data_IF_798305138539
#
_entry.id   IF_798305138539
#
_cell.length_a   1.000
_cell.length_b   1.000
_cell.length_c   1.000
_cell.angle_alpha   90.00
_cell.angle_beta   90.00
_cell.angle_gamma   90.00
#
_symmetry.space_group_name_H-M   'P 1'
#
loop_
_entity.id
_entity.type
_entity.pdbx_description
1 polymer ?
#
# COMPACT_ATOMS: atom_id res chain seq x y z
N UNK A 1 -15.77 18.82 -27.13
CA UNK A 1 -16.36 19.66 -26.01
C UNK A 1 -16.22 19.06 -24.51
N UNK A 2 -15.00 19.64 -23.87
CA UNK A 2 -15.41 21.07 -23.07
C UNK A 2 -16.11 20.58 -22.09
N UNK A 3 -15.73 21.37 -20.79
CA UNK A 3 -16.59 21.18 -19.40
C UNK A 3 -16.29 20.29 -18.42
N UNK A 4 -15.29 20.33 -16.99
CA UNK A 4 -15.18 21.60 -16.47
C UNK A 4 -16.23 21.94 -15.22
N UNK A 5 -15.64 21.49 -13.90
CA UNK A 5 -15.97 22.23 -12.74
C UNK A 5 -16.71 20.93 -11.38
N UNK A 6 -15.92 21.34 -10.18
CA UNK A 6 -15.49 22.19 -9.75
C UNK A 6 -15.13 22.35 -8.34
N UNK A 7 -14.86 22.67 -7.86
CA UNK A 7 -14.16 23.00 -6.34
C UNK A 7 -13.30 22.31 -5.57
N UNK A 8 -12.07 22.90 -5.49
CA UNK A 8 -11.30 24.05 -5.04
C UNK A 8 -11.99 24.50 -3.81
N UNK A 9 -10.81 23.87 -2.56
CA UNK A 9 -11.02 24.62 -1.44
C UNK A 9 -9.51 24.94 -0.98
N UNK A 10 -9.20 26.16 -1.65
CA UNK A 10 -7.68 27.14 -1.73
C UNK A 10 -7.91 27.60 -0.23
N UNK A 11 -7.41 27.43 0.87
CA UNK A 11 -6.87 27.79 1.80
C UNK A 11 -5.65 28.40 1.65
N UNK A 12 -5.42 29.62 1.42
CA UNK A 12 -4.24 30.33 1.56
C UNK A 12 -4.74 31.97 2.10
N UNK A 13 -4.57 32.18 3.21
CA UNK A 13 -4.54 33.49 4.03
C UNK A 13 -3.76 33.25 5.70
N UNK A 14 -3.07 33.73 5.56
CA UNK A 14 -2.49 35.33 5.40
C UNK A 14 -1.20 35.48 6.22
N UNK A 15 -0.33 36.14 5.78
CA UNK A 15 0.55 36.88 6.50
C UNK A 15 0.12 38.23 7.24
N UNK A 16 -0.04 38.40 8.64
CA UNK A 16 -0.30 39.18 9.31
C UNK A 16 0.34 39.17 11.01
N UNK A 17 1.22 39.78 10.98
CA UNK A 17 1.73 40.58 12.32
C UNK A 17 1.27 40.34 13.56
N UNK A 18 1.71 40.67 14.72
CA UNK A 18 1.52 41.49 15.89
C UNK A 18 0.58 40.74 17.13
N UNK A 19 0.86 40.35 17.60
CA UNK A 19 -0.13 40.57 19.29
C UNK A 19 -0.27 39.67 20.05
N UNK A 20 0.63 39.42 21.22
CA UNK A 20 0.34 39.69 22.31
C UNK A 20 -0.50 38.66 23.65
N UNK A 21 1.03 38.23 24.71
CA UNK A 21 -0.24 36.75 25.48
C UNK A 21 1.18 36.09 26.38
N UNK A 22 1.46 37.42 27.40
CA UNK A 22 1.21 37.32 28.67
C UNK A 22 1.67 35.75 29.62
N UNK A 23 3.28 35.48 29.83
CA UNK A 23 3.56 35.22 30.92
C UNK A 23 4.24 36.45 31.77
N UNK A 24 3.78 36.55 32.45
CA UNK A 24 4.61 37.68 33.25
C UNK A 24 4.43 37.67 35.19
N UNK A 25 5.98 37.29 35.49
CA UNK A 25 5.88 37.22 37.00
C UNK A 25 7.75 36.91 37.06
N UNK A 26 8.12 37.99 36.98
CA UNK A 26 8.92 39.09 38.27
C UNK A 26 9.98 38.21 38.89
N UNK A 27 11.22 38.61 38.24
CA UNK A 27 12.15 39.54 39.00
C UNK A 27 13.01 40.02 38.43
N UNK A 28 13.02 41.03 38.54
CA UNK A 28 14.47 42.24 38.08
C UNK A 28 16.37 41.36 38.33
N UNK A 29 16.85 41.33 37.66
CA UNK A 29 18.21 41.70 37.75
C UNK A 29 18.59 42.10 36.19
N UNK A 30 18.87 43.69 36.63
CA UNK A 30 19.58 44.74 35.73
C UNK A 30 20.65 44.29 34.08
N UNK A 31 20.10 45.39 32.80
CA UNK A 31 21.64 45.75 32.33
C UNK A 31 22.35 44.61 31.90
N UNK A 32 21.50 44.24 30.79
CA UNK A 32 22.53 45.07 29.22
C UNK A 32 21.71 44.47 28.01
N UNK A 33 21.34 45.23 26.96
CA UNK A 33 21.19 45.34 25.64
C UNK A 33 22.22 44.04 24.84
N UNK A 34 21.66 42.85 25.08
CA UNK A 34 22.43 42.15 23.87
C UNK A 34 21.51 42.27 22.78
N UNK A 35 21.56 42.86 21.94
CA UNK A 35 20.84 43.18 20.53
C UNK A 35 21.32 41.53 20.00
N UNK A 36 20.16 41.35 19.44
CA UNK A 36 20.25 40.03 18.16
C UNK A 36 21.62 40.40 17.27
N UNK A 37 23.11 39.71 17.59
CA UNK A 37 23.64 39.78 16.57
C UNK A 37 23.40 39.03 15.51
N UNK A 38 22.92 38.89 14.58
CA UNK A 38 22.63 38.84 13.04
C UNK A 38 24.09 38.34 12.97
N UNK A 39 24.69 37.70 11.88
CA UNK A 39 25.53 37.50 10.90
C UNK A 39 25.84 38.72 9.93
N UNK A 40 25.53 40.12 10.57
CA UNK A 40 26.41 40.74 10.16
C UNK A 40 27.23 41.79 11.25
N UNK A 41 28.67 41.63 10.79
CA UNK A 41 29.73 43.02 10.94
C UNK A 41 30.61 42.10 12.26
N UNK A 42 30.92 41.01 12.29
CA UNK A 42 32.42 40.55 13.59
C UNK A 42 33.65 40.19 12.13
N UNK A 43 33.50 40.23 10.79
CA UNK A 43 34.68 40.39 10.01
C UNK A 43 36.01 41.05 10.26
N UNK A 44 36.87 40.93 11.20
CA UNK A 44 38.12 42.16 11.13
C UNK A 44 38.60 40.82 10.33
N UNK A 45 38.87 40.19 9.31
CA UNK A 45 39.94 39.37 8.07
C UNK A 45 40.52 40.41 7.21
N UNK A 46 40.94 39.89 6.84
CA UNK A 46 41.97 40.74 6.18
C UNK A 46 41.19 40.25 4.84
N UNK A 47 41.17 40.97 3.65
CA UNK A 47 40.92 40.68 2.19
C UNK A 47 41.36 39.28 1.78
N UNK A 48 42.67 38.59 2.21
CA UNK A 48 42.94 37.80 1.89
C UNK A 48 42.10 36.61 2.25
N UNK A 49 41.85 36.88 3.65
CA UNK A 49 40.59 35.40 4.30
C UNK A 49 39.60 35.13 3.66
N UNK A 50 38.68 36.83 3.16
CA UNK A 50 38.08 36.73 2.66
C UNK A 50 37.80 36.03 1.13
N UNK A 51 39.01 36.42 0.25
CA UNK A 51 39.05 35.45 -0.66
C UNK A 51 39.09 33.94 -0.79
N UNK A 52 40.17 33.68 0.59
CA UNK A 52 39.79 32.32 0.62
C UNK A 52 38.80 31.45 1.15
N UNK A 53 37.88 32.28 1.76
CA UNK A 53 36.77 31.65 1.97
C UNK A 53 35.84 31.85 0.72
N UNK A 54 35.69 32.90 0.30
CA UNK A 54 34.70 32.67 -1.38
C UNK A 54 35.87 31.48 -2.53
N UNK A 55 36.68 31.97 -2.07
CA UNK A 55 37.64 29.97 -2.79
C UNK A 55 37.06 28.70 -2.36
N UNK A 56 36.86 28.42 -1.30
CA UNK A 56 36.08 27.36 -0.52
C UNK A 56 34.69 27.55 -1.06
N UNK A 57 34.02 28.67 -0.79
CA UNK A 57 32.49 28.24 -0.90
C UNK A 57 32.24 28.00 -2.69
N UNK A 58 32.93 28.35 -3.44
CA UNK A 58 32.80 28.26 -4.46
C UNK A 58 33.07 26.97 -5.40
N UNK A 59 34.44 26.25 -4.14
CA UNK A 59 34.25 24.68 -4.70
C UNK A 59 33.82 24.12 -3.88
N UNK A 60 33.07 24.70 -2.66
CA UNK A 60 31.99 23.71 -2.35
C UNK A 60 30.68 23.72 -3.23
N UNK A 61 30.58 24.72 -3.63
CA UNK A 61 29.18 24.79 -4.41
C UNK A 61 29.72 24.13 -6.15
N UNK A 62 30.80 23.70 -6.68
CA UNK A 62 30.80 23.33 -8.02
C UNK A 62 31.02 21.67 -7.40
N UNK A 63 31.55 21.38 -6.28
CA UNK A 63 31.73 19.83 -5.99
C UNK A 63 29.93 19.45 -5.65
N UNK A 64 28.94 20.40 -5.02
CA UNK A 64 27.84 19.54 -5.13
C UNK A 64 26.62 19.80 -6.21
N UNK A 65 27.04 20.62 -7.13
CA UNK A 65 26.73 20.25 -8.67
C UNK A 65 27.06 19.13 -9.07
N UNK A 66 28.47 18.61 -9.32
CA UNK A 66 29.06 17.50 -9.49
C UNK A 66 28.38 16.39 -8.94
N UNK A 67 28.45 16.19 -7.81
CA UNK A 67 27.46 14.91 -7.06
C UNK A 67 26.00 14.96 -7.61
N UNK A 68 25.44 16.35 -7.22
CA UNK A 68 24.18 15.95 -8.21
C UNK A 68 24.21 15.28 -9.71
N UNK A 69 25.30 15.55 -10.25
CA UNK A 69 24.95 14.89 -11.58
C UNK A 69 25.37 13.46 -11.79
N UNK A 70 26.49 13.49 -11.13
CA UNK A 70 26.32 11.86 -10.34
C UNK A 70 25.63 11.09 -9.57
N UNK A 71 24.80 11.68 -8.75
CA UNK A 71 23.53 11.07 -8.64
C UNK A 71 22.54 10.63 -9.26
N UNK A 72 21.86 11.60 -10.11
CA UNK A 72 21.48 12.10 -11.25
C UNK A 72 21.68 10.65 -12.07
N UNK A 73 23.19 10.48 -12.64
CA UNK A 73 23.66 9.58 -13.42
C UNK A 73 23.01 8.17 -13.34
N UNK A 74 23.25 7.96 -11.36
CA UNK A 74 23.20 6.71 -11.22
C UNK A 74 21.79 6.40 -10.90
N UNK A 75 21.31 7.34 -10.62
CA UNK A 75 19.82 7.64 -10.61
C UNK A 75 19.03 6.71 -11.67
N UNK A 76 19.46 7.19 -13.14
CA UNK A 76 18.96 7.16 -14.34
C UNK A 76 19.40 5.81 -14.73
N UNK A 77 21.00 5.41 -14.47
CA UNK A 77 21.18 3.57 -14.19
C UNK A 77 20.59 2.93 -14.09
N UNK A 78 19.79 3.25 -12.76
CA UNK A 78 19.28 2.31 -11.51
C UNK A 78 17.75 2.26 -12.40
N UNK A 79 17.06 3.38 -12.51
CA UNK A 79 15.74 3.03 -13.52
C UNK A 79 15.72 2.09 -14.75
N UNK A 80 16.86 2.35 -15.24
CA UNK A 80 17.01 1.25 -16.40
C UNK A 80 17.31 -0.12 -16.22
N UNK A 81 17.95 -0.25 -15.46
CA UNK A 81 18.49 -2.05 -14.81
C UNK A 81 16.54 -2.39 -14.19
N UNK A 82 16.39 -1.17 -12.93
CA UNK A 82 14.59 -1.92 -12.33
C UNK A 82 13.86 -2.33 -13.86
N UNK A 83 14.01 -1.24 -14.76
CA UNK A 83 13.06 -1.33 -16.15
C UNK A 83 13.42 -2.87 -16.67
N UNK A 84 14.59 -3.14 -16.86
CA UNK A 84 15.28 -4.29 -17.40
C UNK A 84 14.63 -5.38 -16.50
N UNK A 85 14.68 -5.52 -15.33
CA UNK A 85 14.01 -6.59 -14.11
C UNK A 85 12.95 -6.73 -14.11
N UNK A 86 12.28 -5.60 -14.30
CA UNK A 86 10.29 -5.56 -14.66
C UNK A 86 9.87 -6.65 -16.03
N UNK A 87 10.94 -6.19 -17.24
CA UNK A 87 10.72 -7.13 -18.12
C UNK A 87 10.96 -8.70 -18.05
N UNK A 88 12.36 -8.83 -17.27
CA UNK A 88 12.35 -9.84 -16.93
C UNK A 88 11.26 -10.89 -16.40
N UNK A 89 11.43 -10.45 -15.40
CA UNK A 89 9.93 -10.30 -14.52
C UNK A 89 8.54 -11.16 -14.82
N UNK A 90 8.67 -10.13 -15.84
CA UNK A 90 7.28 -10.31 -16.62
C UNK A 90 7.78 -11.45 -17.61
N UNK A 91 8.52 -11.72 -18.50
CA UNK A 91 8.92 -13.21 -19.13
C UNK A 91 8.88 -13.97 -18.14
N UNK A 92 9.54 -14.40 -17.11
CA UNK A 92 9.62 -15.52 -15.72
C UNK A 92 8.25 -15.71 -15.48
N UNK A 93 7.35 -14.62 -15.44
CA UNK A 93 5.75 -15.28 -14.58
C UNK A 93 4.94 -15.72 -15.67
N UNK A 94 5.44 -15.14 -17.24
CA UNK A 94 4.58 -16.29 -18.59
C UNK A 94 5.05 -17.34 -18.43
N UNK A 95 6.34 -17.91 -18.35
CA UNK A 95 7.09 -18.99 -18.08
C UNK A 95 6.82 -20.02 -17.06
N UNK A 96 6.32 -19.40 -16.06
CA UNK A 96 6.30 -19.81 -14.36
C UNK A 96 4.36 -20.56 -14.59
N UNK A 97 3.35 -19.48 -15.96
CA UNK A 97 2.50 -19.84 -15.72
C UNK A 97 2.49 -20.98 -16.97
N UNK A 98 3.12 -20.93 -17.85
CA UNK A 98 3.29 -22.21 -18.47
C UNK A 98 3.55 -23.45 -18.31
N UNK A 99 4.42 -23.05 -16.92
CA UNK A 99 4.92 -24.80 -16.51
C UNK A 99 4.05 -25.09 -15.28
N UNK A 100 3.45 -24.20 -14.77
CA UNK A 100 2.18 -24.15 -13.97
C UNK A 100 1.35 -25.34 -14.49
N UNK A 101 0.64 -24.79 -15.65
CA UNK A 101 -0.13 -25.06 -16.40
C UNK A 101 0.20 -26.65 -17.07
N UNK A 102 1.44 -27.04 -17.52
CA UNK A 102 2.10 -28.33 -18.11
C UNK A 102 2.02 -28.91 -17.06
N UNK A 103 2.02 -28.89 -15.51
CA UNK A 103 2.13 -29.58 -14.53
C UNK A 103 1.05 -29.78 -14.02
N UNK A 104 -0.02 -28.91 -13.92
CA UNK A 104 -1.50 -29.52 -13.36
C UNK A 104 -2.59 -30.05 -14.32
N UNK A 105 -1.71 -29.96 -15.91
CA UNK A 105 -2.67 -30.49 -17.06
C UNK A 105 -1.78 -31.84 -17.34
N UNK A 106 -1.03 -32.37 -16.88
CA UNK A 106 -0.65 -33.47 -17.12
C UNK A 106 0.59 -32.90 -18.65
N UNK A 107 1.27 -34.55 -18.88
CA UNK A 107 1.38 -34.43 -20.66
C UNK A 107 0.09 -34.71 -21.34
N UNK A 108 -0.12 -34.05 -22.01
CA UNK A 108 -1.59 -33.63 -22.99
C UNK A 108 -2.23 -34.90 -23.33
N UNK A 109 -3.93 -34.77 -23.76
CA UNK A 109 -4.61 -35.48 -23.43
C UNK A 109 -4.31 -36.65 -24.58
N UNK A 110 -3.13 -37.11 -24.93
CA UNK A 110 -3.69 -38.46 -25.74
C UNK A 110 -3.59 -39.85 -24.40
N UNK A 111 -4.36 -39.77 -23.12
CA UNK A 111 -4.90 -40.37 -22.82
C UNK A 111 -6.71 -40.54 -22.72
N UNK A 112 -7.07 -41.76 -23.59
CA UNK A 112 -8.50 -41.90 -23.67
C UNK A 112 -9.68 -41.79 -22.50
N UNK A 113 -10.25 -40.62 -22.55
CA UNK A 113 -11.26 -40.24 -20.80
C UNK A 113 -11.93 -41.18 -21.17
N UNK A 114 -12.31 -41.46 -20.11
CA UNK A 114 -13.39 -42.18 -19.08
C UNK A 114 -13.99 -42.05 -17.96
N UNK A 115 -14.22 -40.55 -18.07
CA UNK A 115 -14.90 -39.95 -17.19
C UNK A 115 -15.14 -38.22 -17.95
N UNK A 116 -16.75 -38.48 -17.87
CA UNK A 116 -17.07 -36.92 -18.31
C UNK A 116 -16.98 -35.41 -18.00
N UNK A 117 -15.77 -34.94 -18.27
CA UNK A 117 -15.01 -33.59 -17.67
C UNK A 117 -15.99 -32.42 -17.68
N UNK A 118 -17.42 -32.68 -18.03
CA UNK A 118 -18.46 -31.50 -18.16
C UNK A 118 -19.28 -31.62 -16.92
N UNK A 119 -19.53 -32.43 -15.93
CA UNK A 119 -20.12 -32.82 -14.76
C UNK A 119 -19.10 -32.14 -13.91
N UNK A 120 -17.74 -32.85 -13.46
CA UNK A 120 -16.96 -32.13 -12.47
C UNK A 120 -16.40 -30.37 -12.66
N UNK A 121 -16.41 -30.14 -13.54
CA UNK A 121 -16.75 -28.57 -14.21
C UNK A 121 -17.88 -28.11 -13.28
N UNK A 122 -18.91 -28.29 -13.58
CA UNK A 122 -20.31 -28.01 -13.22
C UNK A 122 -20.73 -27.76 -11.24
N UNK A 123 -19.69 -29.27 -11.29
CA UNK A 123 -19.75 -29.34 -10.14
C UNK A 123 -18.64 -28.19 -8.55
N UNK A 124 -17.52 -27.91 -9.82
CA UNK A 124 -16.28 -26.78 -9.23
C UNK A 124 -17.34 -25.79 -9.16
N UNK A 125 -18.01 -25.51 -10.05
CA UNK A 125 -18.97 -24.25 -10.43
C UNK A 125 -19.68 -24.00 -9.28
N UNK A 126 -20.70 -25.14 -8.94
CA UNK A 126 -21.32 -24.51 -7.68
C UNK A 126 -21.48 -24.90 -6.19
N UNK A 127 -20.22 -25.74 -6.37
CA UNK A 127 -19.05 -25.50 -5.26
C UNK A 127 -18.90 -23.73 -4.61
N UNK A 128 -18.26 -23.30 -5.85
CA UNK A 128 -17.67 -22.00 -5.73
C UNK A 128 -19.03 -20.94 -5.44
N UNK A 129 -19.97 -21.36 -6.30
CA UNK A 129 -21.31 -20.50 -6.14
C UNK A 129 -21.64 -20.43 -4.41
N UNK A 130 -21.68 -21.55 -4.03
CA UNK A 130 -21.86 -21.82 -2.50
C UNK A 130 -21.22 -21.08 -1.21
N UNK A 131 -19.47 -20.65 -1.75
CA UNK A 131 -18.73 -20.30 -1.09
C UNK A 131 -18.58 -19.12 -1.41
N UNK A 132 -18.90 -18.54 -2.47
CA UNK A 132 -19.25 -17.18 -2.88
C UNK A 132 -20.63 -16.65 -1.72
N UNK A 133 -21.53 -17.68 -1.62
CA UNK A 133 -23.14 -17.00 -1.08
C UNK A 133 -22.42 -17.12 0.45
N UNK A 134 -21.92 -18.02 0.85
CA UNK A 134 -21.54 -17.81 2.27
C UNK A 134 -20.45 -16.95 3.03
N UNK A 135 -19.56 -16.44 1.76
CA UNK A 135 -18.74 -15.11 2.11
C UNK A 135 -20.07 -14.05 2.37
N UNK A 136 -20.69 -13.95 1.25
CA UNK A 136 -21.53 -12.70 1.07
C UNK A 136 -22.50 -12.40 2.40
N UNK A 137 -23.12 -13.95 2.75
CA UNK A 137 -23.72 -13.89 3.83
C UNK A 137 -22.95 -13.10 5.14
N UNK A 138 -22.29 -13.66 5.65
CA UNK A 138 -21.03 -13.36 6.87
C UNK A 138 -20.45 -11.91 6.41
N UNK A 139 -20.59 -11.25 5.13
CA UNK A 139 -20.03 -9.92 5.15
C UNK A 139 -21.21 -9.19 5.77
N UNK A 140 -22.05 -9.52 5.47
CA UNK A 140 -24.08 -9.24 5.45
C UNK A 140 -23.94 -8.80 6.79
N UNK A 141 -23.58 -9.92 7.72
CA UNK A 141 -23.63 -10.10 9.57
C UNK A 141 -22.50 -9.00 10.21
N UNK A 142 -21.46 -9.33 9.56
CA UNK A 142 -20.43 -8.35 10.40
C UNK A 142 -20.79 -6.96 9.98
N UNK A 143 -21.32 -6.29 8.97
CA UNK A 143 -21.86 -5.41 8.69
C UNK A 143 -23.01 -4.91 9.40
N UNK A 144 -23.82 -5.79 10.03
CA UNK A 144 -25.28 -5.77 10.36
C UNK A 144 -24.34 -5.40 12.38
N UNK A 145 -23.94 -6.18 12.85
CA UNK A 145 -23.36 -6.24 13.76
C UNK A 145 -22.09 -5.09 14.16
N UNK A 146 -21.66 -4.67 13.15
CA UNK A 146 -20.92 -2.89 13.27
C UNK A 146 -22.34 -1.88 13.34
N UNK A 147 -23.20 -2.29 12.82
CA UNK A 147 -24.18 -1.13 12.37
C UNK A 147 -25.19 -1.17 13.61
N UNK A 148 -25.31 -2.42 14.50
CA UNK A 148 -25.53 -2.52 15.93
C UNK A 148 -25.28 -1.79 16.92
N UNK A 149 -23.63 -1.83 16.81
CA UNK A 149 -22.96 -1.08 17.94
C UNK A 149 -22.04 -1.44 19.39
N UNK A 150 -20.99 -2.23 18.90
CA UNK A 150 -19.95 -2.23 20.05
C UNK A 150 -20.22 -3.66 20.74
N UNK A 151 -19.07 -4.05 21.96
CA UNK A 151 -18.85 -5.50 21.98
C UNK A 151 -19.62 -5.86 23.08
N UNK A 152 -21.10 -5.19 23.12
CA UNK A 152 -21.57 -5.72 24.69
C UNK A 152 -22.40 -6.60 24.39
N UNK A 153 -22.67 -6.64 23.11
CA UNK A 153 -23.55 -7.88 22.31
C UNK A 153 -23.52 -9.23 22.12
N UNK A 154 -22.46 -9.61 21.99
CA UNK A 154 -21.90 -10.05 20.94
C UNK A 154 -21.84 -11.97 21.21
N UNK A 155 -21.86 -11.90 22.67
CA UNK A 155 -21.73 -13.55 22.92
C UNK A 155 -22.99 -13.84 22.96
N UNK A 156 -24.28 -13.97 22.00
CA UNK A 156 -25.29 -14.31 22.03
C UNK A 156 -25.36 -14.21 19.94
N UNK A 157 -25.01 -13.73 19.46
CA UNK A 157 -24.62 -13.57 17.96
C UNK A 157 -23.24 -14.76 17.14
N UNK A 158 -22.30 -14.82 17.97
CA UNK A 158 -21.29 -15.67 17.69
C UNK A 158 -21.53 -17.12 16.84
N UNK A 159 -22.42 -17.54 17.89
CA UNK A 159 -23.38 -19.16 17.97
C UNK A 159 -23.99 -19.15 16.44
N UNK A 160 -24.85 -18.02 15.95
CA UNK A 160 -25.54 -17.57 14.17
C UNK A 160 -24.81 -18.06 13.33
N UNK A 161 -23.66 -17.22 13.49
CA UNK A 161 -22.76 -17.39 12.35
C UNK A 161 -21.91 -18.81 12.16
N UNK A 162 -21.99 -19.73 13.76
CA UNK A 162 -21.41 -21.08 13.27
C UNK A 162 -22.56 -21.60 12.50
N UNK A 163 -23.76 -21.60 13.23
CA UNK A 163 -24.40 -22.52 12.98
C UNK A 163 -24.99 -22.08 11.00
N UNK A 164 -24.61 -20.52 10.86
CA UNK A 164 -24.84 -20.72 9.18
C UNK A 164 -23.32 -21.51 8.19
N UNK A 165 -22.52 -21.55 8.91
CA UNK A 165 -21.37 -22.27 8.06
C UNK A 165 -21.63 -23.65 8.40
N UNK A 166 -21.62 -24.58 9.49
CA UNK A 166 -22.08 -25.76 9.53
C UNK A 166 -23.35 -26.30 8.84
N UNK A 167 -24.41 -25.83 8.56
CA UNK A 167 -25.21 -26.22 7.77
C UNK A 167 -24.90 -27.50 6.90
N UNK A 168 -23.76 -27.42 6.33
CA UNK A 168 -23.43 -28.27 4.92
C UNK A 168 -22.37 -29.10 5.29
N UNK A 169 -21.91 -29.55 6.40
CA UNK A 169 -21.32 -30.59 6.62
C UNK A 169 -21.49 -31.92 6.45
N UNK A 170 -22.94 -32.06 6.50
CA UNK A 170 -23.43 -33.46 6.28
C UNK A 170 -22.53 -33.80 4.61
N UNK A 171 -22.09 -34.71 4.52
CA UNK A 171 -21.92 -35.15 2.74
C UNK A 171 -23.00 -35.89 2.26
N UNK A 172 -23.73 -35.52 0.99
CA UNK A 172 -24.19 -36.31 0.51
C UNK A 172 -24.02 -37.74 0.20
N UNK A 173 -25.04 -38.71 0.78
CA UNK A 173 -24.75 -39.83 0.71
C UNK A 173 -24.46 -40.95 -0.03
N UNK A 174 -23.90 -41.47 -0.30
CA UNK A 174 -23.43 -42.69 -1.19
C UNK A 174 -24.97 -42.94 -2.04
N UNK A 175 -24.94 -42.91 -3.58
CA UNK A 175 -25.84 -43.68 -4.10
C UNK A 175 -26.20 -45.60 -3.94
N UNK A 176 -27.16 -46.25 -3.27
CA UNK A 176 -27.51 -47.05 -3.18
C UNK A 176 -27.89 -47.57 -4.30
N UNK A 177 -26.41 -49.17 -4.38
CA UNK A 177 -26.30 -49.83 -5.77
C UNK A 177 -27.52 -51.07 -5.10
N UNK A 178 -28.04 -51.79 -6.35
CA UNK A 178 -29.25 -52.34 -6.04
C UNK A 178 -28.45 -53.59 -6.26
N UNK A 179 -29.02 -54.29 -5.17
CA UNK A 179 -29.17 -55.36 -4.61
C UNK A 179 -29.36 -56.60 -5.73
N UNK A 180 -28.40 -57.06 -6.78
CA UNK A 180 -28.39 -58.38 -7.68
C UNK A 180 -28.81 -59.72 -6.80
N UNK A 181 -29.72 -60.04 -6.49
CA UNK A 181 -30.22 -61.41 -5.55
C UNK A 181 -30.03 -62.48 -7.10
N UNK A 182 -28.54 -63.65 -6.36
CA UNK A 182 -28.66 -64.40 -7.20
C UNK A 182 -29.49 -65.44 -6.43
#
# INVERSE_FOLDING_TARGET
RWGCNGSARRGRAGLGASGSGRCGGAEEFAESGGGQEGWRGQSRGSLQQLAERYADLAANHSEALRQREEQKWHNARLRQENARLRLENRRLRRENRSLFRQALLGPGPDRPLAAEPGEEAAALRAQLGRLQEKHRRALRHLRRCRAAGGPEGSDLDDGELDELLEEDERPPSPPEQPLVKR
#
